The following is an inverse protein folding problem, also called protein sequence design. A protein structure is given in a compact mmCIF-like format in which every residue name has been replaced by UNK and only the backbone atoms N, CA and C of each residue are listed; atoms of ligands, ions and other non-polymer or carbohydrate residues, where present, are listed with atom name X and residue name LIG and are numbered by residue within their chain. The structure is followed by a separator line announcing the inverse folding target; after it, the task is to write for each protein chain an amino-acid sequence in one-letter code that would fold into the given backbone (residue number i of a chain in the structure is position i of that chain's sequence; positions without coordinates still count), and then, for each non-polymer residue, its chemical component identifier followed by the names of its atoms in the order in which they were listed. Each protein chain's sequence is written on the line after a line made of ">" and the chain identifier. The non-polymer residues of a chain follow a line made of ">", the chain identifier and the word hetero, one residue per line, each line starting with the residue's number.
data_IF_589661143644
#
_entry.id   IF_589661143644
#
_cell.length_a   1.000
_cell.length_b   1.000
_cell.length_c   1.000
_cell.angle_alpha   90.00
_cell.angle_beta   90.00
_cell.angle_gamma   90.00
#
_symmetry.space_group_name_H-M   'P 1'
#
loop_
_entity.id
_entity.type
_entity.pdbx_description
1 polymer ?
#
# COMPACT_ATOMS: atom_id res chain seq x y z
N UNK A 1 -26.18 1.98 -7.53
CA UNK A 1 -25.67 1.22 -7.15
C UNK A 1 -24.59 1.00 -7.01
N UNK A 2 -23.53 1.62 -8.39
CA UNK A 2 -21.96 1.68 -8.40
C UNK A 2 -21.26 2.71 -8.10
N UNK A 3 -22.13 3.58 -7.65
CA UNK A 3 -21.33 4.89 -6.72
C UNK A 3 -21.29 4.51 -5.41
N UNK A 4 -22.27 3.93 -5.28
CA UNK A 4 -22.48 3.47 -3.26
C UNK A 4 -21.34 2.36 -3.16
N UNK A 5 -21.07 1.93 -3.79
CA UNK A 5 -19.87 0.78 -3.72
C UNK A 5 -18.72 1.39 -3.89
N UNK A 6 -18.17 2.34 -4.77
CA UNK A 6 -17.39 3.26 -4.85
C UNK A 6 -17.03 3.88 -2.98
N UNK A 7 -18.11 4.56 -2.79
CA UNK A 7 -17.98 5.21 -1.66
C UNK A 7 -17.40 4.40 -0.31
N UNK A 8 -18.03 3.18 -0.69
CA UNK A 8 -18.22 2.63 0.61
C UNK A 8 -16.33 1.80 0.48
N UNK A 9 -15.96 1.57 -0.48
CA UNK A 9 -14.13 1.20 -0.61
C UNK A 9 -13.21 2.05 -0.79
N UNK A 10 -14.10 3.52 -0.96
CA UNK A 10 -13.19 4.86 -1.49
C UNK A 10 -11.81 4.57 0.01
N UNK A 11 -11.88 4.42 1.13
CA UNK A 11 -11.14 4.26 2.05
C UNK A 11 -10.48 2.85 2.71
N UNK A 12 -10.36 2.24 1.16
CA UNK A 12 -9.99 0.89 1.46
C UNK A 12 -8.55 0.63 0.96
N UNK A 13 -7.68 -0.29 1.19
CA UNK A 13 -6.56 -0.71 0.36
C UNK A 13 -6.50 -2.04 0.40
N UNK A 14 -6.06 -2.39 -1.45
CA UNK A 14 -5.77 -3.83 -1.26
C UNK A 14 -4.57 -4.02 -1.13
N UNK A 15 -3.99 -4.76 -0.47
CA UNK A 15 -2.23 -5.59 0.15
C UNK A 15 -2.78 -7.23 -0.39
N UNK A 16 -1.37 -7.39 -0.70
CA UNK A 16 -0.86 -8.90 -0.61
C UNK A 16 0.36 -8.71 -0.07
N UNK A 17 1.30 -9.86 0.27
CA UNK A 17 2.65 -10.26 0.76
C UNK A 17 3.17 -10.88 -0.50
N UNK A 18 4.28 -10.52 -1.11
CA UNK A 18 5.32 -10.83 -2.17
C UNK A 18 6.14 -11.86 -1.61
N UNK A 19 5.93 -13.29 -2.37
CA UNK A 19 6.56 -14.35 -1.74
C UNK A 19 5.83 -15.23 -0.77
N UNK A 20 5.38 -14.81 0.22
CA UNK A 20 4.85 -15.56 1.14
C UNK A 20 3.57 -15.51 1.34
N UNK A 21 2.68 -16.38 1.95
CA UNK A 21 1.12 -16.63 2.00
C UNK A 21 1.39 -15.74 4.07
N UNK A 22 0.56 -15.18 4.19
CA UNK A 22 1.20 -14.97 5.90
C UNK A 22 -0.41 -15.04 6.55
N UNK A 23 -0.71 -15.52 7.63
CA UNK A 23 -2.06 -16.06 8.32
C UNK A 23 -2.81 -14.94 8.36
N UNK A 24 -4.09 -14.40 8.38
CA UNK A 24 -4.42 -13.24 8.57
C UNK A 24 -4.65 -13.22 10.35
N UNK A 25 -4.36 -14.30 11.18
CA UNK A 25 -4.24 -13.50 12.49
C UNK A 25 -3.23 -13.00 13.03
N UNK A 26 -1.88 -13.34 11.96
CA UNK A 26 -0.45 -12.51 12.20
C UNK A 26 -0.83 -10.93 10.95
N UNK A 27 -1.34 -11.16 9.76
CA UNK A 27 -1.43 -9.54 9.77
C UNK A 27 -2.78 -9.06 10.33
N UNK A 28 -3.28 -9.47 11.33
CA UNK A 28 -4.19 -8.47 12.52
C UNK A 28 -3.66 -7.96 13.01
N UNK A 29 -2.65 -8.97 13.73
CA UNK A 29 -1.74 -8.35 15.03
C UNK A 29 -0.66 -7.26 14.56
N UNK A 30 -0.26 -7.62 14.01
CA UNK A 30 0.72 -6.51 13.58
C UNK A 30 0.28 -5.63 12.69
N UNK A 31 -0.31 -5.42 11.48
CA UNK A 31 -0.50 -4.12 11.07
C UNK A 31 -1.66 -3.08 11.89
N UNK A 32 -2.76 -3.62 12.41
CA UNK A 32 -3.68 -3.17 13.36
C UNK A 32 -2.74 -2.15 14.53
N UNK A 33 -1.45 -2.68 14.75
CA UNK A 33 -0.86 -2.49 16.23
C UNK A 33 0.07 -1.03 15.34
N UNK A 34 1.14 -1.17 14.07
CA UNK A 34 1.59 -0.72 13.35
C UNK A 34 1.04 1.11 12.86
N UNK A 35 -0.15 0.30 12.32
CA UNK A 35 -0.92 1.38 11.78
C UNK A 35 -2.05 2.17 12.79
N UNK A 36 -2.23 1.60 14.09
CA UNK A 36 -3.44 2.63 15.19
C UNK A 36 -2.92 3.93 15.29
N UNK A 37 -1.46 4.34 14.80
CA UNK A 37 -1.05 6.02 15.54
C UNK A 37 -1.94 6.98 14.20
N UNK A 38 -2.33 5.95 12.91
CA UNK A 38 -2.96 6.92 12.20
C UNK A 38 -4.70 6.73 12.04
N UNK A 39 -4.81 6.08 12.80
CA UNK A 39 -6.27 5.51 13.34
C UNK A 39 -6.27 4.04 13.44
N UNK A 40 -8.02 3.51 13.82
CA UNK A 40 -8.55 2.46 13.43
C UNK A 40 -8.10 1.77 11.82
N UNK A 41 -7.79 0.61 12.11
CA UNK A 41 -8.03 -0.72 10.88
C UNK A 41 -8.91 -1.56 10.74
N UNK A 42 -9.44 -1.98 9.78
CA UNK A 42 -9.88 -3.13 9.59
C UNK A 42 -9.40 -4.22 8.97
N UNK A 43 -9.10 -5.35 9.00
CA UNK A 43 -8.04 -6.44 8.32
C UNK A 43 -9.32 -7.32 7.70
N UNK A 44 -9.12 -7.73 6.73
CA UNK A 44 -10.74 -8.63 5.86
C UNK A 44 -9.62 -9.40 4.86
N UNK A 45 -9.53 -11.02 4.92
CA UNK A 45 -9.30 -11.47 4.24
C UNK A 45 -9.80 -11.68 2.99
N UNK A 46 -9.08 -11.95 1.77
CA UNK A 46 -9.82 -11.29 0.21
C UNK A 46 -9.18 -12.95 -0.38
N UNK A 47 -9.46 -12.83 -0.84
CA UNK A 47 -9.53 -14.57 -2.15
C UNK A 47 -7.86 -14.63 -2.49
N UNK A 48 -7.28 -15.62 -2.85
CA UNK A 48 -6.11 -15.30 -3.46
C UNK A 48 -4.95 -15.31 -2.60
N UNK A 49 -5.10 -15.03 -1.03
CA UNK A 49 -3.98 -14.67 -0.46
C UNK A 49 -3.87 -13.42 0.06
N UNK A 50 -4.96 -12.18 -0.74
CA UNK A 50 -5.18 -10.92 -0.77
C UNK A 50 -5.72 -10.45 0.98
N UNK A 51 -5.43 -9.21 1.07
CA UNK A 51 -6.08 -8.25 1.99
C UNK A 51 -6.99 -7.07 1.81
N UNK A 52 -7.51 -7.25 2.69
CA UNK A 52 -8.73 -5.75 2.72
C UNK A 52 -8.01 -4.58 3.52
N UNK A 53 -8.11 -4.14 3.37
CA UNK A 53 -7.46 -2.92 4.77
C UNK A 53 -8.47 -1.60 4.73
N UNK A 54 -9.69 -1.80 5.81
CA UNK A 54 -10.49 -0.76 5.31
C UNK A 54 -10.44 0.00 6.64
N UNK A 55 -9.73 1.86 6.31
CA UNK A 55 -9.77 2.75 7.18
C UNK A 55 -10.84 4.09 7.86
N UNK A 56 -11.25 4.09 8.61
CA UNK A 56 -12.20 4.97 8.73
C UNK A 56 -12.14 6.41 8.12
N UNK A 57 -11.05 6.83 7.34
CA UNK A 57 -10.80 8.04 6.62
C UNK A 57 -9.86 7.89 5.35
N UNK A 58 -10.01 8.70 4.39
CA UNK A 58 -9.32 8.56 3.28
C UNK A 58 -7.21 8.82 3.60
N UNK A 59 -7.39 9.54 4.57
CA UNK A 59 -6.46 10.60 5.08
C UNK A 59 -5.26 9.97 5.59
N UNK A 60 -5.91 8.62 6.43
CA UNK A 60 -5.42 7.57 7.22
C UNK A 60 -4.98 6.57 6.17
N UNK A 61 -5.24 6.26 5.25
CA UNK A 61 -5.25 5.52 3.51
C UNK A 61 -3.73 6.06 2.77
N UNK A 62 -4.00 7.86 2.82
CA UNK A 62 -2.92 8.14 1.96
C UNK A 62 -1.67 7.95 3.09
N UNK A 63 -1.83 8.28 4.66
CA UNK A 63 -0.63 8.38 5.23
C UNK A 63 -0.22 6.27 5.41
N UNK A 64 -1.10 5.67 5.30
CA UNK A 64 -0.13 3.92 5.69
C UNK A 64 0.53 4.07 4.17
N UNK A 65 -0.15 4.44 3.22
CA UNK A 65 0.65 4.53 1.91
C UNK A 65 1.49 4.84 1.78
N UNK A 66 1.87 6.50 1.85
CA UNK A 66 2.66 7.50 2.28
C UNK A 66 4.08 6.43 3.01
N UNK A 67 3.85 6.40 4.20
CA UNK A 67 5.08 5.81 5.05
C UNK A 67 5.26 4.35 5.02
N UNK A 68 5.21 3.52 4.13
CA UNK A 68 5.53 2.17 3.74
C UNK A 68 7.21 2.50 3.36
N UNK A 69 7.88 1.23 3.47
CA UNK A 69 7.33 -0.01 3.07
C UNK A 69 6.65 -1.17 4.14
N UNK A 70 5.40 -2.11 4.00
CA UNK A 70 4.98 -2.64 4.99
C UNK A 70 5.63 -4.01 5.11
N UNK A 71 6.45 -4.71 6.27
CA UNK A 71 6.58 -5.95 6.52
C UNK A 71 5.90 -6.72 7.53
N UNK A 72 5.88 -7.73 7.45
CA UNK A 72 5.26 -8.78 8.38
C UNK A 72 6.08 -10.62 8.26
N UNK A 73 6.76 -10.75 9.25
CA UNK A 73 7.28 -11.73 9.03
C UNK A 73 8.40 -11.89 7.79
N UNK A 74 9.20 -11.27 7.63
CA UNK A 74 10.54 -11.48 6.59
C UNK A 74 9.38 -11.22 5.11
N UNK A 75 8.04 -10.63 4.91
CA UNK A 75 7.24 -10.54 3.65
C UNK A 75 7.09 -9.30 3.76
N UNK A 76 7.37 -8.78 2.73
CA UNK A 76 6.81 -7.01 2.40
C UNK A 76 5.27 -7.53 1.61
N UNK A 77 4.69 -6.29 1.95
CA UNK A 77 3.08 -6.00 2.07
C UNK A 77 2.92 -4.71 0.54
N UNK A 78 2.57 -5.43 -0.31
CA UNK A 78 2.09 -4.52 -1.39
C UNK A 78 0.92 -4.09 -1.09
N UNK A 79 0.89 -2.79 -1.30
CA UNK A 79 -0.48 -2.02 -0.93
C UNK A 79 -1.24 -1.24 -2.14
N UNK A 80 -2.39 -1.12 -2.40
CA UNK A 80 -2.92 -0.19 -4.02
C UNK A 80 -4.50 0.27 -3.00
N UNK A 81 -4.99 1.62 -3.22
CA UNK A 81 -5.80 2.38 -3.11
C UNK A 81 -6.84 0.52 -4.18
N UNK A 82 -7.90 0.65 -3.57
CA UNK A 82 -9.04 0.33 -4.33
C UNK A 82 -9.52 1.31 -5.35
N UNK A 83 -9.27 0.58 -6.50
CA UNK A 83 -10.27 1.96 -7.70
C UNK A 83 -11.46 0.97 -8.10
N UNK A 84 -12.26 1.71 -8.81
CA UNK A 84 -13.74 1.64 -9.16
C UNK A 84 -13.17 0.10 -10.50
N UNK A 85 -14.04 -1.22 -10.47
CA UNK A 85 -13.85 -1.99 -11.51
C UNK A 85 -12.45 -2.58 -11.12
N UNK A 86 -11.48 -2.48 -10.00
CA UNK A 86 -10.52 -3.05 -10.07
C UNK A 86 -11.05 -4.74 -9.18
N UNK A 87 -10.84 -5.81 -9.84
CA UNK A 87 -11.22 -6.85 -9.27
C UNK A 87 -9.80 -7.00 -8.09
N UNK A 88 -10.05 -7.72 -6.79
CA UNK A 88 -9.69 -7.57 -6.00
C UNK A 88 -8.43 -9.02 -5.78
N UNK A 89 -8.05 -9.11 -7.31
CA UNK A 89 -6.91 -10.23 -6.86
C UNK A 89 -5.60 -10.11 -7.30
N UNK A 90 -5.05 -11.08 -7.33
CA UNK A 90 -3.08 -10.56 -7.03
C UNK A 90 -2.86 -10.09 -8.49
N UNK A 91 -3.45 -10.83 -9.73
CA UNK A 91 -3.48 -10.35 -10.98
C UNK A 91 -3.70 -8.98 -11.19
N UNK A 92 -4.77 -8.40 -10.48
CA UNK A 92 -4.68 -6.93 -10.64
C UNK A 92 -3.54 -5.62 -10.56
N UNK A 93 -2.74 -6.57 -9.59
CA UNK A 93 -1.77 -5.70 -9.43
C UNK A 93 -0.50 -6.07 -10.87
N UNK A 94 -0.81 -4.66 -12.14
CA UNK A 94 0.35 -4.59 -13.24
C UNK A 94 1.75 -4.27 -12.76
N UNK A 95 1.50 -3.48 -11.45
CA UNK A 95 2.71 -3.17 -10.90
C UNK A 95 3.06 -2.88 -9.56
N UNK A 96 4.07 -3.02 -8.54
CA UNK A 96 4.00 -2.67 -7.08
C UNK A 96 4.58 -1.58 -6.95
N UNK A 97 4.12 -0.95 -5.86
CA UNK A 97 4.88 0.10 -4.79
C UNK A 97 6.24 -0.33 -4.41
N UNK A 98 7.29 0.40 -4.93
CA UNK A 98 8.71 -0.20 -4.29
C UNK A 98 9.16 1.40 -3.42
N UNK A 99 9.39 1.07 -2.47
CA UNK A 99 10.36 2.23 -1.77
C UNK A 99 12.25 2.07 -1.81
N UNK A 100 12.51 3.42 -2.73
CA UNK A 100 14.01 3.42 -2.97
C UNK A 100 14.77 4.24 -1.85
N UNK A 101 15.62 3.82 -1.37
CA UNK A 101 16.62 4.80 -0.37
C UNK A 101 17.34 5.32 -1.54
N UNK A 102 17.78 6.75 -1.92
CA UNK A 102 18.57 7.51 -2.51
C UNK A 102 19.85 7.68 -1.29
N UNK A 103 21.19 7.28 -1.91
CA UNK A 103 22.21 7.32 -0.88
C UNK A 103 23.19 8.33 -1.52
N UNK A 104 23.98 8.98 -1.35
CA UNK A 104 24.87 9.97 -1.81
C UNK A 104 24.52 10.74 -2.76
N UNK A 105 23.08 11.23 -3.09
CA UNK A 105 22.82 12.17 -4.38
C UNK A 105 23.47 13.52 -4.09
N UNK A 106 24.41 13.88 -5.23
CA UNK A 106 25.17 15.05 -5.12
C UNK A 106 24.19 16.18 -4.94
N UNK A 107 24.53 17.50 -4.33
CA UNK A 107 24.22 18.74 -3.64
C UNK A 107 23.35 19.58 -4.91
N UNK A 108 23.44 19.26 -5.95
CA UNK A 108 23.30 19.82 -7.34
C UNK A 108 21.81 18.78 -7.77
N UNK A 109 21.21 17.85 -7.57
CA UNK A 109 20.66 17.21 -7.90
C UNK A 109 19.35 17.32 -6.69
N UNK A 110 19.67 18.12 -5.50
CA UNK A 110 18.98 18.06 -4.25
C UNK A 110 17.55 19.66 -4.50
N UNK A 111 17.04 19.26 -6.25
CA UNK A 111 16.44 20.03 -6.51
C UNK A 111 14.91 19.29 -6.75
N UNK A 112 13.35 19.41 -6.81
CA UNK A 112 12.26 18.77 -6.83
C UNK A 112 12.62 18.21 -8.55
N UNK A 113 13.41 18.77 -9.49
CA UNK A 113 13.30 17.87 -10.67
C UNK A 113 14.84 16.98 -10.64
N UNK A 114 16.17 17.11 -10.23
CA UNK A 114 16.45 16.44 -9.80
C UNK A 114 16.17 15.26 -9.29
N UNK A 115 15.14 15.44 -7.63
CA UNK A 115 15.18 14.06 -6.94
C UNK A 115 14.01 13.18 -7.56
N UNK A 116 13.33 13.81 -8.70
CA UNK A 116 12.26 13.12 -9.71
C UNK A 116 12.94 12.31 -10.57
N UNK A 117 13.78 13.41 -11.24
CA UNK A 117 14.83 12.27 -12.16
C UNK A 117 15.71 10.91 -12.10
N UNK A 118 16.59 10.80 -11.02
CA UNK A 118 16.59 9.94 -10.30
C UNK A 118 15.89 8.35 -10.29
N UNK A 119 14.67 8.76 -9.63
CA UNK A 119 13.60 7.26 -9.74
C UNK A 119 13.19 7.21 -10.84
N UNK A 120 12.75 8.36 -11.76
CA UNK A 120 11.73 8.04 -12.50
C UNK A 120 12.60 7.02 -13.80
N UNK A 121 14.04 6.40 -13.85
CA UNK A 121 14.44 5.23 -14.02
C UNK A 121 13.59 4.45 -13.81
N UNK A 122 13.44 3.75 -12.57
CA UNK A 122 13.08 2.68 -12.02
C UNK A 122 11.32 2.85 -12.50
N UNK A 123 10.50 3.69 -12.39
CA UNK A 123 9.39 3.55 -12.62
C UNK A 123 8.66 4.80 -12.87
N UNK A 124 7.28 4.99 -12.29
CA UNK A 124 6.41 6.06 -12.33
C UNK A 124 6.73 7.03 -10.63
N UNK A 125 7.45 8.08 -10.37
CA UNK A 125 7.69 8.17 -8.68
C UNK A 125 6.20 8.85 -8.11
N UNK A 126 5.83 8.06 -6.76
CA UNK A 126 4.65 9.28 -6.14
C UNK A 126 5.34 10.45 -6.15
#
# INVERSE_FOLDING_TARGET
>A
VFEEGVKTWSNTLVGYFVGKRIPLKIVKENLEKKWRKWGSTQVIAGVDGNFLFRFSNNTSCDLVLSNGPWEVWGAYLALRCCEEGMSLCKESFSSIPVWVKLTNVPAELWTRAGLSYIPSALGVPL
#
